data_IF_256088689403
#
_entry.id   IF_256088689403
#
_cell.length_a   1.000
_cell.length_b   1.000
_cell.length_c   1.000
_cell.angle_alpha   90.00
_cell.angle_beta   90.00
_cell.angle_gamma   90.00
#
_symmetry.space_group_name_H-M   'P 1'
#
loop_
_entity.id
_entity.type
_entity.pdbx_description
1 polymer ?
#
# COMPACT_ATOMS: atom_id res chain seq x y z
N UNK A 1 1.76 12.21 10.97
CA UNK A 1 2.48 11.64 10.62
C UNK A 1 2.86 10.23 11.41
N UNK A 2 3.11 9.22 10.64
CA UNK A 2 3.38 7.38 11.40
C UNK A 2 4.49 7.01 11.04
N UNK A 3 5.48 6.72 11.65
CA UNK A 3 6.63 6.30 11.50
C UNK A 3 6.83 4.85 12.49
N UNK A 4 7.34 3.71 11.62
CA UNK A 4 7.39 2.60 12.20
C UNK A 4 8.72 1.70 11.70
N UNK A 5 9.34 0.33 12.32
CA UNK A 5 10.57 -0.27 11.57
C UNK A 5 9.84 -1.76 11.37
N UNK A 6 10.24 -2.28 10.05
CA UNK A 6 10.30 -3.43 10.05
C UNK A 6 11.11 -4.04 9.08
N UNK A 7 11.56 -5.45 9.80
CA UNK A 7 12.70 -6.08 9.67
C UNK A 7 12.12 -7.27 8.34
N UNK A 8 10.82 -7.15 7.47
CA UNK A 8 10.72 -7.54 6.35
C UNK A 8 10.97 -7.11 5.07
N UNK A 9 12.18 -7.24 4.19
CA UNK A 9 12.38 -6.82 3.02
C UNK A 9 11.44 -6.84 1.88
N UNK A 10 10.77 -8.09 2.32
CA UNK A 10 9.63 -8.05 0.87
C UNK A 10 8.43 -6.70 1.42
N UNK A 11 8.60 -5.92 2.43
CA UNK A 11 7.37 -4.80 2.81
C UNK A 11 8.49 -3.83 2.31
N UNK A 12 9.40 -3.72 2.90
CA UNK A 12 10.11 -2.81 2.51
C UNK A 12 10.13 -2.36 1.14
N UNK A 13 10.79 -3.11 0.22
CA UNK A 13 10.67 -3.34 -1.40
C UNK A 13 8.87 -2.56 -1.79
N UNK A 14 8.25 -3.50 -1.09
CA UNK A 14 6.66 -3.22 -1.58
C UNK A 14 6.36 -1.60 -1.55
N UNK A 15 7.22 -0.69 -0.17
CA UNK A 15 6.48 0.69 -0.02
C UNK A 15 7.50 1.11 -0.72
N UNK A 16 8.73 0.91 -0.89
CA UNK A 16 9.52 1.66 -1.88
C UNK A 16 8.95 1.67 -3.68
N UNK A 17 8.48 0.79 -3.68
CA UNK A 17 7.49 0.79 -5.18
C UNK A 17 6.55 1.81 -4.72
N UNK A 18 5.53 1.20 -3.55
CA UNK A 18 4.77 2.22 -3.54
C UNK A 18 4.61 4.12 -3.44
N UNK A 19 5.53 4.57 -2.66
CA UNK A 19 6.17 5.87 -3.11
C UNK A 19 6.67 6.19 -3.71
N UNK A 20 7.66 5.53 -5.31
CA UNK A 20 7.98 5.63 -6.12
C UNK A 20 7.15 6.08 -7.22
N UNK A 21 5.72 5.25 -7.67
CA UNK A 21 4.28 5.41 -7.89
C UNK A 21 3.13 6.26 -6.98
N UNK A 22 3.68 6.77 -6.11
CA UNK A 22 3.11 7.66 -5.61
C UNK A 22 1.95 7.00 -4.79
N UNK A 23 1.41 5.98 -4.73
CA UNK A 23 0.55 4.96 -4.16
C UNK A 23 0.18 5.05 -3.05
N UNK A 24 -0.89 5.26 -1.97
CA UNK A 24 -1.14 4.80 -0.84
C UNK A 24 -0.75 3.41 -0.48
N UNK A 25 0.12 2.89 0.41
CA UNK A 25 0.32 1.70 1.37
C UNK A 25 -0.50 1.34 2.46
N UNK A 26 -0.96 0.10 2.87
CA UNK A 26 -1.39 -0.38 3.61
C UNK A 26 -0.74 -0.71 4.30
N UNK A 27 -0.29 -0.55 6.08
CA UNK A 27 1.00 -1.11 6.74
C UNK A 27 0.18 -1.74 7.97
N UNK A 28 0.92 -2.82 8.87
CA UNK A 28 0.16 -3.09 9.95
C UNK A 28 1.59 -3.09 10.55
N UNK A 29 1.65 -2.37 12.07
CA UNK A 29 2.65 -2.55 13.18
C UNK A 29 1.58 -2.39 14.13
N UNK A 30 2.31 -2.96 15.32
CA UNK A 30 1.70 -3.74 16.56
C UNK A 30 0.13 -3.49 16.27
N UNK A 31 -0.35 -4.09 15.53
CA UNK A 31 -2.15 -3.99 15.78
C UNK A 31 -3.06 -3.16 15.37
N UNK A 32 -1.98 -2.22 15.05
CA UNK A 32 -2.54 -0.78 14.27
C UNK A 32 -2.35 -1.35 12.91
N UNK A 33 -3.61 -0.91 12.00
CA UNK A 33 -3.66 -1.06 10.36
C UNK A 33 -3.44 1.01 9.81
N UNK A 34 -2.50 0.76 9.36
CA UNK A 34 -2.19 2.53 9.30
C UNK A 34 -1.95 2.54 7.38
N UNK A 35 -2.73 3.00 6.57
CA UNK A 35 -3.34 3.26 5.32
C UNK A 35 -2.95 4.91 5.22
N UNK A 36 -1.78 5.11 3.90
CA UNK A 36 -1.23 6.16 3.64
C UNK A 36 0.13 6.32 2.45
N UNK A 37 -0.02 7.45 2.31
CA UNK A 37 1.50 8.04 1.38
C UNK A 37 2.80 7.58 1.98
N UNK A 38 3.70 6.70 1.56
CA UNK A 38 4.82 6.28 1.92
C UNK A 38 6.19 8.04 1.97
N UNK A 39 6.16 8.48 2.31
CA UNK A 39 6.73 9.81 2.86
C UNK A 39 8.63 9.40 2.88
N UNK A 40 9.28 8.96 3.36
CA UNK A 40 10.49 8.14 2.95
C UNK A 40 10.49 6.66 3.62
N UNK A 41 11.50 5.75 3.33
CA UNK A 41 11.81 4.80 4.17
C UNK A 41 13.44 4.90 3.79
N UNK A 42 14.30 4.19 4.68
CA UNK A 42 15.51 4.76 5.20
C UNK A 42 15.61 3.39 6.44
N UNK A 43 17.28 2.72 5.06
CA UNK A 43 17.61 1.19 5.91
C UNK A 43 18.58 1.65 7.14
N UNK A 44 18.44 0.83 8.14
CA UNK A 44 18.80 1.05 9.51
C UNK A 44 20.54 0.94 9.13
N UNK A 45 21.72 1.08 9.62
CA UNK A 45 23.03 1.29 9.58
C UNK A 45 22.59 -0.51 10.21
N UNK A 46 22.36 -1.21 10.47
CA UNK A 46 22.30 -2.78 10.45
C UNK A 46 22.01 -3.35 9.35
N UNK A 47 21.77 -2.98 8.44
CA UNK A 47 21.21 -3.55 6.97
C UNK A 47 20.05 -4.43 7.73
N UNK A 48 19.35 -4.89 8.88
CA UNK A 48 18.60 -5.78 8.71
C UNK A 48 17.09 -5.63 9.15
N UNK A 49 16.76 -3.83 9.01
CA UNK A 49 15.81 -3.12 9.55
C UNK A 49 15.56 -2.01 8.48
N UNK A 50 14.39 -1.61 8.23
CA UNK A 50 14.10 -0.31 7.56
C UNK A 50 13.11 0.69 8.01
N UNK A 51 13.42 1.72 8.89
CA UNK A 51 12.59 2.92 9.15
C UNK A 51 11.64 3.28 8.42
N UNK A 52 10.29 3.07 8.47
CA UNK A 52 9.25 3.79 7.00
C UNK A 52 8.29 4.95 7.85
N UNK A 53 8.29 5.89 7.29
CA UNK A 53 7.30 7.21 7.30
C UNK A 53 6.53 7.30 6.13
N UNK A 54 5.01 6.89 6.87
CA UNK A 54 3.67 6.79 6.35
C UNK A 54 3.11 8.44 6.59
N UNK A 55 2.66 9.45 5.90
CA UNK A 55 1.94 10.50 5.91
C UNK A 55 0.71 9.52 5.80
N UNK A 56 -0.44 9.47 7.08
CA UNK A 56 -1.66 8.88 7.08
C UNK A 56 -2.69 10.01 5.74
N UNK A 57 -2.89 9.37 5.16
CA UNK A 57 -4.18 10.03 4.38
C UNK A 57 -5.19 10.38 4.98
N UNK A 58 -5.35 11.64 5.17
CA UNK A 58 -6.88 11.72 6.11
C UNK A 58 -7.85 10.47 6.38
N UNK A 59 -8.54 10.30 7.55
CA UNK A 59 -9.80 9.28 6.84
C UNK A 59 -10.84 9.49 6.02
N UNK A 60 -10.57 9.10 4.59
CA UNK A 60 -11.41 9.35 4.01
C UNK A 60 -12.85 8.77 4.29
N UNK A 61 -13.26 9.40 4.88
CA UNK A 61 -14.90 8.52 5.20
C UNK A 61 -15.65 7.43 3.95
N UNK A 62 -15.84 6.35 4.10
CA UNK A 62 -15.49 5.07 3.27
C UNK A 62 -16.01 5.68 2.10
N UNK A 63 -15.41 6.15 0.86
CA UNK A 63 -15.82 6.34 -0.54
C UNK A 63 -15.90 4.52 -0.63
N UNK A 64 -16.98 4.02 -0.98
CA UNK A 64 -17.86 3.22 -1.54
C UNK A 64 -16.59 2.24 -2.09
N UNK A 65 -16.14 1.03 -1.67
CA UNK A 65 -15.12 0.27 -2.58
C UNK A 65 -15.93 0.57 -4.28
N UNK A 66 -15.16 0.84 -4.83
CA UNK A 66 -14.94 0.98 -6.16
C UNK A 66 -14.55 -0.30 -6.62
N UNK A 67 -15.93 -0.86 -6.90
CA UNK A 67 -16.03 -2.47 -7.60
C UNK A 67 -15.65 -2.25 -8.48
N UNK A 68 -13.97 -3.63 -8.67
CA UNK A 68 -13.93 -3.62 -9.49
C UNK A 68 -14.88 -4.10 -10.78
N UNK A 69 -14.95 -3.38 -11.53
CA UNK A 69 -15.79 -3.72 -12.66
C UNK A 69 -16.02 -4.87 -12.89
N UNK A 70 -16.56 -6.40 -12.95
CA UNK A 70 -16.55 -7.40 -13.70
C UNK A 70 -16.08 -7.04 -15.16
N UNK A 71 -14.96 -7.92 -15.39
CA UNK A 71 -14.79 -8.35 -16.84
C UNK A 71 -15.44 -8.93 -17.52
N UNK A 72 -16.69 -8.04 -18.08
CA UNK A 72 -17.54 -9.04 -19.38
C UNK A 72 -16.46 -9.27 -20.26
N UNK A 73 -15.92 -10.42 -20.32
CA UNK A 73 -15.97 -11.48 -21.06
C UNK A 73 -17.08 -11.50 -22.04
N UNK A 74 -17.04 -10.22 -23.01
CA UNK A 74 -18.36 -10.31 -23.98
C UNK A 74 -17.97 -11.75 -25.42
N UNK A 75 -18.42 -12.66 -24.60
CA UNK A 75 -18.36 -14.06 -25.22
C UNK A 75 -19.31 -14.05 -26.52
N UNK A 76 -19.21 -13.93 -27.83
CA UNK A 76 -19.82 -14.31 -28.29
C UNK A 76 -20.25 -15.50 -28.56
N UNK A 77 -21.49 -16.25 -28.73
CA UNK A 77 -21.92 -17.15 -29.51
C UNK A 77 -23.67 -17.13 -29.55
N UNK A 78 -23.96 -17.52 -30.50
CA UNK A 78 -25.68 -17.83 -31.32
C UNK A 78 -26.39 -16.22 -31.53
N UNK A 79 -27.20 -16.38 -32.69
CA UNK A 79 -27.51 -16.84 -33.04
C UNK A 79 -28.14 -16.77 -34.62
N UNK A 80 -27.95 -17.07 -35.75
CA UNK A 80 -28.51 -17.02 -36.80
C UNK A 80 -28.49 -18.05 -38.12
#
# INVERSE_FOLDING_TARGET
MFTYQTTDRKEARRLRIAQFNARPATVRSAGATVTGRVRSIVESESGAAWVVTIVPDAPKSAAPAMRRAPRMCLAAEDYL
#
